data_IF_794412320310
#
_entry.id   IF_794412320310
#
_cell.length_a   1.000
_cell.length_b   1.000
_cell.length_c   1.000
_cell.angle_alpha   90.00
_cell.angle_beta   90.00
_cell.angle_gamma   90.00
#
_symmetry.space_group_name_H-M   'P 1'
#
loop_
_entity.id
_entity.type
_entity.pdbx_description
1 polymer ?
#
# COMPACT_ATOMS: atom_id res chain seq x y z
N UNK A 1 26.38 -29.22 -4.85
CA UNK A 1 24.74 -28.39 -5.17
C UNK A 1 23.87 -27.93 -4.32
N UNK A 2 24.12 -26.15 -4.02
CA UNK A 2 23.49 -25.48 -3.55
C UNK A 2 22.88 -24.69 -4.47
N UNK A 3 21.20 -25.19 -4.35
CA UNK A 3 20.86 -23.86 -5.01
C UNK A 3 20.28 -22.17 -4.63
N UNK A 4 21.72 -21.56 -4.93
CA UNK A 4 20.68 -19.88 -4.11
C UNK A 4 19.71 -19.85 -4.00
N UNK A 5 19.32 -19.34 -2.77
CA UNK A 5 17.62 -18.90 -2.97
C UNK A 5 17.33 -18.05 -3.77
N UNK A 6 16.01 -18.62 -4.68
CA UNK A 6 15.36 -17.79 -5.78
C UNK A 6 15.66 -16.27 -5.03
N UNK A 7 16.29 -15.34 -5.29
CA UNK A 7 15.93 -13.82 -5.10
C UNK A 7 14.92 -13.64 -5.90
N UNK A 8 13.70 -13.81 -5.87
CA UNK A 8 12.36 -13.00 -6.62
C UNK A 8 12.75 -11.22 -6.76
N UNK A 9 14.11 -11.37 -7.90
CA UNK A 9 13.99 -10.00 -8.44
C UNK A 9 13.47 -9.13 -8.48
N UNK A 10 12.95 -8.34 -7.73
CA UNK A 10 12.21 -7.29 -7.88
C UNK A 10 10.60 -7.64 -6.80
N UNK A 11 10.46 -8.64 -5.97
CA UNK A 11 9.21 -8.51 -4.98
C UNK A 11 9.76 -8.52 -3.76
N UNK A 12 9.22 -7.53 -2.68
CA UNK A 12 8.95 -7.66 -1.24
C UNK A 12 8.82 -8.44 -0.60
N UNK A 13 9.41 -8.58 0.36
CA UNK A 13 9.47 -10.10 1.60
C UNK A 13 10.27 -9.62 2.55
N UNK A 14 9.28 -8.91 3.84
CA UNK A 14 7.96 -8.85 3.70
C UNK A 14 7.38 -7.45 3.02
N UNK A 15 6.02 -7.33 2.81
CA UNK A 15 5.56 -5.80 2.78
C UNK A 15 5.45 -4.90 3.57
N UNK A 16 6.15 -3.78 3.55
CA UNK A 16 5.92 -2.59 4.12
C UNK A 16 5.27 -1.62 3.74
N UNK A 17 3.75 -0.90 4.47
CA UNK A 17 3.47 0.09 3.88
C UNK A 17 4.23 1.06 4.88
N UNK A 18 3.72 2.13 4.63
CA UNK A 18 4.60 3.44 5.47
C UNK A 18 3.89 5.00 5.38
N UNK A 19 3.82 5.74 5.96
CA UNK A 19 4.06 7.11 5.97
C UNK A 19 4.56 8.13 4.71
N UNK A 20 4.58 8.79 4.45
CA UNK A 20 5.12 10.03 3.54
C UNK A 20 6.22 10.15 3.54
N UNK A 21 6.98 10.18 4.55
CA UNK A 21 8.30 10.12 5.37
C UNK A 21 9.38 8.88 4.32
N UNK A 22 8.58 7.41 4.80
CA UNK A 22 8.90 6.60 4.08
C UNK A 22 9.13 6.17 3.29
N UNK A 23 10.39 5.77 2.23
CA UNK A 23 11.01 5.64 1.08
C UNK A 23 10.27 4.71 0.07
N UNK A 24 9.85 4.76 -0.77
CA UNK A 24 9.66 3.05 -1.68
C UNK A 24 10.56 2.31 -2.10
N UNK A 25 10.37 1.41 -2.48
CA UNK A 25 11.01 0.52 -3.27
C UNK A 25 11.11 -0.88 -2.32
N UNK A 26 12.09 -1.92 -3.15
CA UNK A 26 11.80 -3.20 -2.58
C UNK A 26 11.96 -3.29 -0.96
N UNK A 27 11.01 -3.71 -0.54
CA UNK A 27 10.91 -4.41 0.71
C UNK A 27 11.87 -5.63 1.56
N UNK A 28 12.54 -5.57 2.45
CA UNK A 28 13.41 -7.32 2.82
C UNK A 28 13.28 -6.79 4.49
N UNK A 29 13.52 -7.56 5.05
CA UNK A 29 13.86 -7.59 6.30
C UNK A 29 15.19 -6.73 6.49
N UNK A 30 16.17 -6.43 5.75
CA UNK A 30 17.25 -5.66 5.68
C UNK A 30 16.83 -3.98 5.47
N UNK A 31 16.17 -3.99 4.51
CA UNK A 31 16.17 -2.70 3.81
C UNK A 31 14.35 -3.13 3.98
N UNK A 32 14.03 -1.78 4.85
CA UNK A 32 12.74 -1.55 5.02
C UNK A 32 12.18 -0.58 3.85
N UNK A 33 11.65 -1.17 3.60
CA UNK A 33 11.44 -0.04 2.50
C UNK A 33 9.79 -0.18 1.97
N UNK A 34 8.71 1.13 1.63
CA UNK A 34 7.53 0.82 1.37
C UNK A 34 7.24 0.18 0.09
N UNK A 35 6.14 -0.17 -0.25
CA UNK A 35 6.15 -0.86 -1.26
C UNK A 35 5.00 0.69 -2.34
N UNK A 36 5.10 0.44 -3.42
CA UNK A 36 4.41 1.09 -4.38
C UNK A 36 3.60 0.56 -5.54
N UNK A 37 4.12 -0.59 -5.90
CA UNK A 37 3.60 -1.90 -6.51
C UNK A 37 2.81 -2.40 -6.19
N UNK A 38 1.83 -1.95 -5.14
CA UNK A 38 0.38 -3.27 -4.16
C UNK A 38 -0.32 -3.36 -5.33
N UNK A 39 -1.00 -4.30 -5.29
CA UNK A 39 -2.43 -5.38 -6.12
C UNK A 39 -2.79 -5.98 -4.70
N UNK A 40 -4.35 -5.83 -4.83
CA UNK A 40 -5.46 -6.27 -3.83
C UNK A 40 -5.26 -7.82 -4.47
N UNK A 41 -5.61 -8.75 -3.88
CA UNK A 41 -5.80 -10.39 -4.44
C UNK A 41 -7.47 -10.16 -4.20
N UNK A 42 -8.01 -9.27 -3.64
CA UNK A 42 -9.38 -9.24 -3.13
C UNK A 42 -10.32 -8.95 -4.71
N UNK A 43 -10.08 -7.65 -4.61
CA UNK A 43 -10.84 -6.91 -6.20
C UNK A 43 -9.85 -7.08 -6.96
N UNK A 44 -8.57 -7.42 -7.04
CA UNK A 44 -7.85 -7.49 -8.23
C UNK A 44 -7.08 -6.22 -8.81
N UNK A 45 -7.43 -4.89 -8.13
CA UNK A 45 -7.37 -3.73 -8.57
C UNK A 45 -5.65 -3.23 -7.58
N UNK A 46 -4.98 -2.18 -8.82
CA UNK A 46 -3.98 -1.79 -8.03
C UNK A 46 -4.29 -0.74 -6.61
N UNK A 47 -3.76 -0.94 -5.65
CA UNK A 47 -3.86 -0.69 -4.44
C UNK A 47 -2.94 1.51 -4.74
N UNK A 48 -3.48 1.97 -4.69
CA UNK A 48 -3.04 3.29 -5.16
C UNK A 48 -2.76 4.18 -3.45
N UNK A 49 -2.17 5.02 -3.48
CA UNK A 49 -1.36 5.79 -2.41
C UNK A 49 -1.07 7.70 -2.49
N UNK A 50 -1.73 8.10 -1.75
CA UNK A 50 -1.36 9.66 -1.58
C UNK A 50 -0.64 9.83 -0.30
N UNK A 51 0.57 10.51 -0.37
CA UNK A 51 1.23 10.95 0.53
C UNK A 51 0.69 12.32 1.03
N UNK A 52 0.76 12.75 2.19
CA UNK A 52 0.76 13.99 3.49
C UNK A 52 -0.95 13.72 3.27
N UNK A 53 -1.68 12.78 3.10
CA UNK A 53 -3.08 12.28 3.01
C UNK A 53 -3.47 11.26 4.41
N UNK A 54 -4.28 11.30 4.74
CA UNK A 54 -5.21 10.06 5.92
C UNK A 54 -6.51 10.38 4.71
N UNK A 55 -7.15 8.84 5.01
CA UNK A 55 -8.40 9.33 4.69
C UNK A 55 -9.63 9.76 5.83
N UNK A 56 -10.34 10.19 5.71
CA UNK A 56 -11.47 11.36 6.43
C UNK A 56 -12.30 9.20 7.48
N UNK A 57 -12.86 9.66 8.76
CA UNK A 57 -13.25 8.45 8.91
C UNK A 57 -14.79 8.36 8.90
N UNK A 58 -15.56 8.93 8.48
CA UNK A 58 -16.62 8.63 7.28
C UNK A 58 -16.36 7.85 6.13
N UNK A 59 -15.47 7.49 5.22
CA UNK A 59 -15.50 6.89 4.50
C UNK A 59 -15.78 5.30 4.77
N UNK A 60 -16.17 4.84 3.62
CA UNK A 60 -17.47 3.33 4.52
C UNK A 60 -16.79 2.44 2.53
N UNK A 61 -17.26 1.45 2.30
CA UNK A 61 -16.73 0.39 1.39
C UNK A 61 -17.39 1.05 0.17
N UNK A 62 -19.11 1.39 -0.03
CA UNK A 62 -19.32 1.91 -1.28
C UNK A 62 -18.77 2.91 -1.29
N UNK A 63 -18.06 4.30 -1.02
CA UNK A 63 -16.88 5.34 -1.40
C UNK A 63 -16.02 4.67 -2.13
N UNK A 64 -15.28 3.76 -1.79
CA UNK A 64 -14.38 3.36 -2.63
C UNK A 64 -14.55 2.26 -3.64
N UNK A 65 -15.48 1.29 -3.75
CA UNK A 65 -16.36 0.81 -5.10
C UNK A 65 -16.20 1.63 -6.26
N UNK A 66 -16.96 2.86 -5.70
CA UNK A 66 -18.01 3.51 -7.33
C UNK A 66 -17.13 4.42 -7.14
N UNK A 67 -16.03 5.12 -6.30
CA UNK A 67 -15.09 6.16 -6.84
C UNK A 67 -13.52 5.95 -7.24
N UNK A 68 -12.83 4.74 -7.24
CA UNK A 68 -11.71 3.97 -7.61
C UNK A 68 -11.87 3.69 -9.05
N UNK A 69 -9.98 4.51 -9.83
CA UNK A 69 -9.54 5.04 -9.72
C UNK A 69 -9.75 6.67 -9.25
N UNK A 70 -10.90 7.34 -9.18
CA UNK A 70 -10.81 8.71 -9.95
C UNK A 70 -10.11 10.12 -8.92
N UNK A 71 -9.02 10.18 -8.68
CA UNK A 71 -8.20 10.83 -7.50
C UNK A 71 -9.44 12.27 -7.43
N UNK A 72 -9.97 13.07 -8.44
CA UNK A 72 -11.07 14.25 -7.85
C UNK A 72 -12.55 13.51 -6.94
N UNK A 73 -12.73 12.72 -7.50
CA UNK A 73 -13.39 11.89 -6.71
C UNK A 73 -13.16 11.46 -4.92
N UNK A 74 -12.02 10.85 -5.22
CA UNK A 74 -11.21 10.39 -3.48
C UNK A 74 -11.13 11.67 -2.58
N UNK A 75 -10.33 12.55 -3.52
CA UNK A 75 -9.56 13.27 -2.75
C UNK A 75 -11.03 14.03 -1.60
N UNK A 76 -12.64 14.00 -1.71
CA UNK A 76 -13.41 14.94 -1.00
C UNK A 76 -13.34 14.08 0.38
N UNK A 77 -12.61 12.86 0.32
CA UNK A 77 -12.53 11.82 1.98
C UNK A 77 -10.92 11.97 2.18
N UNK A 78 -9.96 13.06 1.79
CA UNK A 78 -9.06 12.59 2.24
C UNK A 78 -8.61 14.23 2.99
N UNK A 79 -8.07 14.00 4.21
CA UNK A 79 -7.51 15.38 4.79
C UNK A 79 -6.22 15.25 4.85
N UNK A 80 -5.57 16.47 4.94
CA UNK A 80 -4.13 16.48 4.78
C UNK A 80 -3.88 16.34 5.81
N UNK A 81 -2.25 15.65 6.17
CA UNK A 81 -1.92 15.37 7.50
C UNK A 81 -0.79 14.65 6.97
N UNK A 82 0.35 15.39 7.30
CA UNK A 82 1.74 15.65 7.49
C UNK A 82 2.52 14.32 7.67
N UNK A 83 3.11 13.83 6.54
CA UNK A 83 4.17 12.67 7.61
C UNK A 83 3.27 10.65 7.15
N UNK A 84 1.90 10.91 7.30
CA UNK A 84 0.90 10.14 6.67
C UNK A 84 1.05 9.51 5.49
N UNK A 85 0.33 8.20 4.86
CA UNK A 85 0.08 8.06 3.40
C UNK A 85 -1.14 7.39 3.77
N UNK A 86 -2.10 8.08 2.70
CA UNK A 86 -3.63 7.23 2.56
C UNK A 86 -3.68 5.96 1.11
N UNK A 87 -3.71 4.48 1.76
CA UNK A 87 -3.61 3.82 0.43
C UNK A 87 -5.41 3.25 0.65
N UNK A 88 -5.47 2.83 -0.81
CA UNK A 88 -6.54 2.02 -0.92
C UNK A 88 -6.99 1.39 -2.23
N UNK A 89 -7.51 0.50 -2.27
CA UNK A 89 -8.06 -0.16 -3.52
C UNK A 89 -9.49 0.04 -3.40
N UNK A 90 -10.48 -0.64 -4.66
CA UNK A 90 -11.73 -0.28 -4.55
C UNK A 90 -12.10 -1.37 -3.31
N UNK A 91 -11.94 -2.35 -2.33
CA UNK A 91 -12.41 -3.00 -1.93
C UNK A 91 -12.16 -2.99 0.00
N UNK A 92 -10.94 -2.28 0.24
CA UNK A 92 -10.27 -1.91 1.47
C UNK A 92 -9.62 -0.75 1.43
N UNK A 93 -9.06 0.21 2.38
CA UNK A 93 -8.22 1.14 2.68
C UNK A 93 -7.70 1.20 4.04
N UNK A 94 -6.20 2.21 4.19
CA UNK A 94 -5.45 1.87 5.45
C UNK A 94 -4.94 3.73 4.90
N UNK A 95 -5.02 3.92 6.30
CA UNK A 95 -3.89 5.80 6.67
C UNK A 95 -2.96 4.90 7.38
N UNK A 96 -1.56 5.38 6.91
CA UNK A 96 -0.33 4.73 7.58
C UNK A 96 0.60 5.87 7.92
N UNK A 97 1.17 6.31 9.40
CA UNK A 97 1.88 6.92 9.58
C UNK A 97 3.11 6.36 9.59
N UNK A 98 3.38 5.66 10.40
CA UNK A 98 4.69 4.61 10.68
C UNK A 98 5.16 3.64 9.71
N UNK A 99 6.07 3.19 9.33
CA UNK A 99 6.44 1.94 8.73
C UNK A 99 5.69 0.23 9.17
N UNK A 100 4.97 -0.51 8.61
CA UNK A 100 3.95 -1.16 9.02
C UNK A 100 4.33 -2.67 8.34
N UNK A 101 4.62 -3.49 8.74
CA UNK A 101 4.35 -4.94 8.03
C UNK A 101 3.83 -5.56 8.07
N UNK A 102 3.13 -5.66 7.01
CA UNK A 102 1.70 -6.16 6.45
C UNK A 102 1.80 -7.79 6.62
N UNK A 103 2.86 -8.15 6.85
CA UNK A 103 2.57 -9.79 7.50
C UNK A 103 2.12 -10.16 8.15
N UNK A 104 1.74 -8.89 9.63
CA UNK A 104 1.04 -8.98 10.40
C UNK A 104 -0.47 -8.58 10.40
N UNK A 105 -0.99 -7.80 9.37
CA UNK A 105 -2.03 -7.46 9.23
C UNK A 105 -3.14 -8.50 8.00
N UNK A 106 -3.07 -9.77 8.76
CA UNK A 106 -3.66 -10.65 7.53
C UNK A 106 -4.93 -10.57 7.13
N UNK A 107 -5.80 -9.33 7.56
CA UNK A 107 -7.01 -9.05 6.83
C UNK A 107 -6.90 -8.44 5.70
N UNK A 108 -5.45 -7.80 5.16
CA UNK A 108 -5.25 -7.10 3.96
C UNK A 108 -4.40 -7.95 3.23
N UNK A 109 -5.30 -8.06 2.18
CA UNK A 109 -5.38 -8.90 1.05
C UNK A 109 -4.23 -8.19 0.05
N UNK A 110 -3.57 -7.79 0.64
CA UNK A 110 -2.73 -6.84 -0.48
C UNK A 110 -1.01 -7.28 -0.46
N UNK A 111 -0.48 -7.18 -1.44
CA UNK A 111 0.90 -7.91 -1.89
C UNK A 111 1.79 -7.30 -2.98
N UNK A 112 2.77 -7.29 -3.01
CA UNK A 112 3.45 -7.15 -4.07
C UNK A 112 3.57 -7.42 -5.33
N UNK A 113 3.33 -6.57 -6.60
CA UNK A 113 3.58 -7.14 -8.05
C UNK A 113 4.22 -7.40 -8.72
N UNK A 114 5.65 -7.27 -8.09
CA UNK A 114 7.21 -7.38 -8.51
C UNK A 114 7.41 -5.85 -9.08
N UNK A 115 8.41 -5.04 -8.18
CA UNK A 115 8.88 -4.04 -9.58
C UNK A 115 9.44 -4.21 -10.06
N UNK A 116 9.69 -3.40 -11.14
CA UNK A 116 10.61 -3.47 -12.50
C UNK A 116 11.87 -2.38 -12.04
N UNK A 117 13.01 -3.05 -12.10
CA UNK A 117 14.29 -2.38 -12.17
C UNK A 117 14.88 -1.62 -13.15
#
# INVERSE_FOLDING_TARGET
>A
FLKAPNFNSGRCCPVYLGGSTAPYGIGTNISQRTCDQLRCTACDFRVLHYNDYQWDKSCDYLFFRNNMPEFSKLKTKMLMKKGSRAYACQCTWRSIDELTDLTMDRQLRWVCSKHIG
#
